data_IF_031366077425
#
_entry.id   IF_031366077425
#
_cell.length_a   1.000
_cell.length_b   1.000
_cell.length_c   1.000
_cell.angle_alpha   90.00
_cell.angle_beta   90.00
_cell.angle_gamma   90.00
#
_symmetry.space_group_name_H-M   'P 1'
#
loop_
_entity.id
_entity.type
_entity.pdbx_description
1 polymer ?
#
# COMPACT_ATOMS: atom_id res chain seq x y z
N UNK A 1 -78.44 13.01 -47.63
CA UNK A 1 -78.42 12.83 -46.02
C UNK A 1 -77.60 11.97 -45.23
N UNK A 2 -77.20 10.00 -45.94
CA UNK A 2 -76.44 9.08 -45.80
C UNK A 2 -74.84 9.43 -45.95
N UNK A 3 -74.39 10.38 -47.07
CA UNK A 3 -72.85 10.99 -47.66
C UNK A 3 -72.25 11.73 -46.26
N UNK A 4 -72.84 13.17 -45.81
CA UNK A 4 -72.71 14.03 -44.93
C UNK A 4 -72.47 13.24 -43.27
N UNK A 5 -73.50 12.05 -42.93
CA UNK A 5 -73.00 11.34 -41.65
C UNK A 5 -71.84 10.62 -41.89
N UNK A 6 -71.87 9.97 -42.41
CA UNK A 6 -70.38 9.10 -43.14
C UNK A 6 -69.14 10.01 -42.69
N UNK A 7 -69.16 10.78 -43.44
CA UNK A 7 -68.20 12.21 -44.04
C UNK A 7 -68.08 12.69 -42.28
N UNK A 8 -68.92 13.01 -41.26
CA UNK A 8 -68.81 13.29 -39.95
C UNK A 8 -68.70 12.48 -39.39
N UNK A 9 -69.02 10.88 -39.71
CA UNK A 9 -68.16 9.79 -38.89
C UNK A 9 -66.86 9.02 -39.06
N UNK A 10 -66.65 10.01 -40.03
CA UNK A 10 -64.74 9.18 -40.59
C UNK A 10 -64.36 10.54 -39.98
N UNK A 11 -64.60 12.03 -40.34
CA UNK A 11 -63.93 13.39 -39.32
C UNK A 11 -63.70 12.93 -37.81
N UNK A 12 -64.58 12.52 -37.12
CA UNK A 12 -65.07 11.88 -35.74
C UNK A 12 -64.07 11.02 -35.54
N UNK A 13 -64.08 10.20 -36.15
CA UNK A 13 -62.99 8.95 -36.12
C UNK A 13 -61.40 9.56 -36.50
N UNK A 14 -61.47 10.43 -37.20
CA UNK A 14 -59.60 10.56 -37.85
C UNK A 14 -59.26 12.03 -36.48
N UNK A 15 -60.50 12.47 -35.61
CA UNK A 15 -60.36 13.65 -34.70
C UNK A 15 -59.66 12.63 -33.59
N UNK A 16 -60.59 11.63 -33.48
CA UNK A 16 -59.97 10.83 -32.02
C UNK A 16 -59.00 9.72 -31.85
N UNK A 17 -58.44 9.36 -33.24
CA UNK A 17 -57.04 9.22 -33.38
C UNK A 17 -55.75 9.81 -33.73
N UNK A 18 -56.03 10.79 -33.49
CA UNK A 18 -55.15 12.18 -34.00
C UNK A 18 -54.85 12.83 -32.12
N UNK A 19 -55.99 12.84 -31.42
CA UNK A 19 -55.79 13.12 -30.76
C UNK A 19 -55.66 11.92 -29.93
N UNK A 20 -55.97 10.53 -29.89
CA UNK A 20 -54.89 9.22 -28.85
C UNK A 20 -53.96 9.12 -29.19
N UNK A 21 -53.28 9.52 -30.40
CA UNK A 21 -51.85 9.33 -31.20
C UNK A 21 -51.10 10.77 -30.28
N UNK A 22 -51.35 11.57 -30.38
CA UNK A 22 -50.60 12.87 -29.28
C UNK A 22 -50.53 12.84 -27.77
N UNK A 23 -51.69 11.94 -26.98
CA UNK A 23 -51.75 11.39 -26.07
C UNK A 23 -50.60 10.59 -25.51
N UNK A 24 -50.50 9.53 -26.10
CA UNK A 24 -49.52 7.97 -26.32
C UNK A 24 -48.44 8.83 -26.64
N UNK A 25 -47.79 10.09 -27.56
CA UNK A 25 -46.82 10.84 -27.66
C UNK A 25 -46.66 11.58 -26.23
N UNK A 26 -47.31 12.12 -26.08
CA UNK A 26 -47.26 12.80 -24.80
C UNK A 26 -46.77 11.84 -23.52
N UNK A 27 -47.54 10.83 -23.31
CA UNK A 27 -47.30 10.21 -21.94
C UNK A 27 -45.86 9.28 -22.23
N UNK A 28 -46.06 8.89 -23.51
CA UNK A 28 -44.41 8.35 -23.34
C UNK A 28 -43.36 9.00 -23.19
N UNK A 29 -43.19 10.45 -24.01
CA UNK A 29 -41.92 11.22 -23.41
C UNK A 29 -42.00 11.86 -21.82
N UNK A 30 -43.00 11.85 -21.12
CA UNK A 30 -43.27 12.07 -19.79
C UNK A 30 -42.54 10.73 -19.82
N UNK A 31 -43.07 9.65 -19.18
CA UNK A 31 -42.38 8.51 -18.95
C UNK A 31 -41.12 8.10 -19.41
N UNK A 32 -40.98 8.38 -20.51
CA UNK A 32 -39.23 8.36 -21.54
C UNK A 32 -38.22 9.43 -20.63
N UNK A 33 -38.74 10.32 -20.31
CA UNK A 33 -37.95 11.90 -19.27
C UNK A 33 -37.62 10.89 -17.99
N UNK A 34 -38.92 10.32 -17.38
CA UNK A 34 -38.63 10.11 -16.09
C UNK A 34 -37.72 8.69 -15.56
N UNK A 35 -37.66 7.75 -16.05
CA UNK A 35 -36.67 6.81 -17.08
C UNK A 35 -35.44 6.80 -17.50
N UNK A 36 -35.71 7.71 -18.32
CA UNK A 36 -33.79 8.34 -18.74
C UNK A 36 -33.59 9.20 -17.49
N UNK A 37 -33.96 10.26 -16.84
CA UNK A 37 -33.53 10.91 -15.89
C UNK A 37 -33.05 9.61 -14.42
N UNK A 38 -33.68 8.99 -14.34
CA UNK A 38 -33.72 7.70 -13.53
C UNK A 38 -32.42 7.03 -13.56
N UNK A 39 -32.12 6.54 -14.68
CA UNK A 39 -30.93 5.67 -15.07
C UNK A 39 -29.61 6.44 -15.14
N UNK A 40 -29.86 7.69 -15.65
CA UNK A 40 -29.09 9.00 -15.78
C UNK A 40 -28.03 9.49 -14.34
N UNK A 41 -29.47 9.50 -13.70
CA UNK A 41 -29.05 9.97 -12.31
C UNK A 41 -28.44 8.77 -11.54
N UNK A 42 -28.60 7.56 -11.58
CA UNK A 42 -28.19 6.43 -11.07
C UNK A 42 -26.79 6.10 -11.44
N UNK A 43 -26.57 6.16 -12.87
CA UNK A 43 -25.12 6.12 -13.42
C UNK A 43 -24.15 7.11 -12.81
N UNK A 44 -24.93 8.65 -12.66
CA UNK A 44 -23.83 9.70 -12.21
C UNK A 44 -23.76 9.52 -10.72
N UNK A 45 -24.55 9.01 -10.32
CA UNK A 45 -23.80 8.77 -8.74
C UNK A 45 -23.52 7.16 -8.42
N UNK A 46 -23.14 6.81 -9.07
CA UNK A 46 -22.03 5.03 -9.63
C UNK A 46 -21.07 5.68 -9.55
N UNK A 47 -21.13 6.40 -10.86
CA UNK A 47 -19.86 7.12 -11.22
C UNK A 47 -18.74 8.00 -9.89
N UNK A 48 -19.74 9.05 -9.17
CA UNK A 48 -18.88 10.17 -8.75
C UNK A 48 -18.66 8.99 -7.23
N UNK A 49 -19.42 8.05 -6.67
CA UNK A 49 -19.27 7.05 -5.78
C UNK A 49 -17.79 6.41 -6.21
N UNK A 50 -17.46 5.59 -7.12
CA UNK A 50 -16.32 5.10 -7.20
C UNK A 50 -15.11 6.30 -7.62
N UNK A 51 -15.20 7.54 -8.02
CA UNK A 51 -14.46 8.67 -8.14
C UNK A 51 -13.53 9.07 -6.72
N UNK A 52 -14.78 9.18 -5.69
CA UNK A 52 -14.53 9.42 -4.15
C UNK A 52 -14.21 8.29 -3.42
N UNK A 53 -13.94 7.14 -3.73
CA UNK A 53 -13.33 6.13 -3.37
C UNK A 53 -11.92 5.78 -3.61
N UNK A 54 -11.68 6.11 -5.11
CA UNK A 54 -10.33 6.28 -5.67
C UNK A 54 -9.85 6.95 -4.99
N UNK A 55 -9.84 8.41 -5.32
CA UNK A 55 -9.14 9.47 -4.65
C UNK A 55 -8.89 9.27 -2.96
N UNK A 56 -9.83 8.72 -2.23
CA UNK A 56 -9.91 8.13 -0.94
C UNK A 56 -8.30 7.04 -0.67
N UNK A 57 -8.51 6.23 -1.56
CA UNK A 57 -7.24 5.37 -1.73
C UNK A 57 -6.40 5.92 -1.98
N UNK A 58 -6.07 6.43 -2.99
CA UNK A 58 -4.86 7.42 -3.72
C UNK A 58 -4.04 8.08 -3.04
N UNK A 59 -5.52 9.22 -2.05
CA UNK A 59 -4.39 10.07 -1.10
C UNK A 59 -4.14 9.44 0.51
N UNK A 60 -4.68 8.08 0.79
CA UNK A 60 -3.85 7.40 1.69
C UNK A 60 -2.72 6.70 1.59
N UNK A 61 -2.68 6.51 0.11
CA UNK A 61 -1.43 6.20 -0.80
C UNK A 61 0.13 7.18 -0.81
N UNK A 62 -0.39 8.02 -0.93
CA UNK A 62 0.28 9.78 -1.04
C UNK A 62 0.57 9.76 0.62
N UNK A 63 -0.27 9.34 1.44
CA UNK A 63 0.24 10.19 2.81
C UNK A 63 1.21 9.29 3.28
N UNK A 64 0.69 7.57 3.04
CA UNK A 64 1.97 7.09 3.82
C UNK A 64 3.11 6.97 3.22
N UNK A 65 3.26 7.32 1.67
CA UNK A 65 4.74 7.31 0.96
C UNK A 65 5.09 8.67 1.29
N UNK A 66 4.42 9.78 1.87
CA UNK A 66 5.42 11.39 2.41
C UNK A 66 5.65 10.83 4.09
N UNK A 67 5.30 10.43 4.61
CA UNK A 67 6.01 9.86 6.31
C UNK A 67 6.34 8.61 6.03
N UNK A 68 7.17 7.70 5.04
CA UNK A 68 7.18 6.40 5.04
C UNK A 68 8.82 6.14 5.19
N UNK A 69 9.45 5.74 6.42
CA UNK A 69 11.10 5.52 6.35
C UNK A 69 11.52 5.07 5.80
N UNK A 70 12.60 4.58 5.79
CA UNK A 70 13.87 4.24 4.59
C UNK A 70 14.65 4.03 5.57
N UNK A 71 15.38 2.99 5.98
CA UNK A 71 16.65 2.32 6.79
C UNK A 71 17.58 2.02 5.72
N UNK A 72 18.37 2.92 5.40
CA UNK A 72 19.91 2.71 4.72
C UNK A 72 20.74 1.69 5.94
N UNK A 73 20.95 0.53 5.58
CA UNK A 73 21.72 -0.39 6.41
C UNK A 73 23.29 -0.41 5.68
N UNK A 74 24.71 0.18 6.58
CA UNK A 74 25.97 0.26 5.73
C UNK A 74 26.72 -0.11 6.38
N UNK A 75 27.93 -0.78 6.32
CA UNK A 75 28.89 -1.22 7.41
C UNK A 75 29.54 0.33 7.67
N UNK A 76 29.62 0.11 9.20
CA UNK A 76 30.44 1.19 10.14
C UNK A 76 31.71 1.13 9.97
N UNK A 77 32.11 2.67 9.54
CA UNK A 77 33.48 2.96 9.21
C UNK A 77 33.93 3.69 10.81
N UNK A 78 34.41 2.68 11.38
CA UNK A 78 35.13 2.75 12.62
C UNK A 78 34.60 3.28 13.89
N UNK A 79 33.17 3.08 14.49
CA UNK A 79 32.54 3.01 15.89
C UNK A 79 32.22 1.83 16.31
N UNK A 80 32.75 1.64 17.88
CA UNK A 80 32.65 0.83 18.83
C UNK A 80 31.07 0.69 18.95
N UNK A 81 30.40 0.01 18.40
CA UNK A 81 28.61 -0.01 18.25
C UNK A 81 28.67 -0.84 19.77
N UNK A 82 27.82 -0.47 20.84
CA UNK A 82 27.81 -1.01 22.13
C UNK A 82 26.84 -1.88 22.13
N UNK A 83 25.71 -1.88 21.53
CA UNK A 83 25.00 -2.74 20.88
C UNK A 83 24.63 -3.60 20.21
N UNK A 84 23.97 -5.00 20.33
CA UNK A 84 24.54 -5.73 19.00
C UNK A 84 23.34 -6.69 19.16
N UNK A 85 23.29 -7.79 18.30
CA UNK A 85 22.45 -9.00 17.61
C UNK A 85 23.15 -9.92 17.16
N UNK A 86 22.61 -11.09 17.59
CA UNK A 86 23.26 -12.41 16.96
C UNK A 86 22.05 -12.84 16.47
N UNK A 87 22.45 -12.78 15.19
CA UNK A 87 21.89 -13.28 13.78
C UNK A 87 23.00 -14.61 13.19
N UNK A 88 21.69 -15.49 13.05
CA UNK A 88 22.01 -16.81 12.75
C UNK A 88 22.09 -17.86 13.70
N UNK A 89 21.91 -18.96 13.59
CA UNK A 89 20.81 -20.37 14.23
C UNK A 89 22.00 -21.36 15.55
N UNK A 90 23.23 -20.63 15.30
CA UNK A 90 24.46 -21.19 16.09
C UNK A 90 24.31 -20.72 17.98
N UNK A 91 23.81 -21.71 18.76
CA UNK A 91 24.29 -21.39 19.88
C UNK A 91 25.76 -22.09 20.46
N UNK A 92 26.14 -23.02 20.09
CA UNK A 92 27.10 -24.02 20.17
C UNK A 92 28.71 -23.96 19.83
N UNK A 93 28.70 -23.13 18.66
CA UNK A 93 30.18 -23.19 18.13
C UNK A 93 30.35 -21.73 17.96
N UNK A 94 30.65 -20.71 19.30
CA UNK A 94 31.28 -19.22 19.43
C UNK A 94 32.49 -19.54 18.58
N UNK A 95 33.00 -20.42 18.08
CA UNK A 95 34.85 -20.37 17.46
C UNK A 95 34.54 -19.30 15.95
N UNK A 96 33.18 -19.30 15.41
CA UNK A 96 33.22 -18.97 13.95
C UNK A 96 32.59 -17.83 14.05
N UNK A 97 31.98 -16.89 14.94
CA UNK A 97 31.30 -16.01 14.95
C UNK A 97 32.14 -14.91 14.61
N UNK A 98 31.63 -13.66 13.72
CA UNK A 98 32.39 -12.48 13.07
C UNK A 98 31.24 -11.33 13.82
N UNK A 99 31.97 -10.22 14.02
CA UNK A 99 31.09 -9.22 14.74
C UNK A 99 31.17 -8.29 13.79
N UNK A 100 29.98 -7.76 13.12
CA UNK A 100 30.08 -7.00 11.79
C UNK A 100 29.70 -5.96 12.22
N UNK A 101 29.99 -4.76 12.49
CA UNK A 101 29.74 -3.19 12.94
C UNK A 101 28.96 -2.85 11.60
N UNK A 102 27.69 -2.00 11.53
CA UNK A 102 26.77 -1.89 10.88
C UNK A 102 25.88 -0.49 11.45
N UNK A 103 25.92 0.47 10.64
CA UNK A 103 25.21 1.97 10.58
C UNK A 103 23.87 2.16 9.93
N UNK A 104 22.93 1.90 10.75
CA UNK A 104 21.58 2.21 10.04
C UNK A 104 20.98 3.48 10.24
N UNK A 105 21.01 4.06 9.15
CA UNK A 105 20.58 5.49 8.80
C UNK A 105 18.39 5.69 8.07
N UNK A 106 18.29 6.26 8.77
CA UNK A 106 17.11 7.00 8.34
C UNK A 106 16.97 7.70 6.90
N UNK A 107 16.70 7.42 5.88
CA UNK A 107 16.88 8.47 4.93
C UNK A 107 15.61 8.56 4.56
N UNK A 108 14.49 7.79 4.66
CA UNK A 108 13.06 8.09 4.27
C UNK A 108 12.40 9.44 5.11
N UNK A 109 11.68 9.38 4.62
CA UNK A 109 10.60 11.19 4.68
C UNK A 109 9.99 11.24 6.38
N UNK A 110 10.22 9.56 7.35
CA UNK A 110 9.07 9.81 8.27
C UNK A 110 10.64 9.20 9.15
N UNK A 111 9.40 9.13 10.61
CA UNK A 111 10.75 8.84 11.62
C UNK A 111 10.72 7.10 11.86
N UNK A 112 11.48 6.59 12.00
CA UNK A 112 11.03 4.63 11.93
C UNK A 112 11.20 4.50 14.01
N UNK A 113 10.28 3.88 14.37
CA UNK A 113 10.63 3.56 15.88
C UNK A 113 10.41 1.80 15.88
N UNK A 114 10.64 1.41 17.35
CA UNK A 114 10.96 0.17 17.74
C UNK A 114 11.70 -1.01 16.22
N UNK A 115 12.78 -0.85 16.31
CA UNK A 115 13.41 -1.91 15.41
C UNK A 115 13.48 -3.19 15.70
N UNK A 116 13.17 -3.96 15.17
CA UNK A 116 12.89 -5.65 15.94
C UNK A 116 13.86 -6.25 14.66
N UNK A 117 15.01 -6.95 14.67
CA UNK A 117 15.54 -7.93 13.71
C UNK A 117 14.80 -9.10 13.35
N UNK A 118 15.03 -9.37 12.47
CA UNK A 118 14.39 -11.02 12.20
C UNK A 118 15.33 -11.73 11.33
N UNK A 119 16.04 -12.68 11.87
CA UNK A 119 16.62 -13.57 11.07
C UNK A 119 15.72 -14.91 10.30
N UNK A 120 15.20 -15.39 9.02
CA UNK A 120 14.57 -16.46 8.96
C UNK A 120 13.65 -17.47 9.89
N UNK A 121 13.89 -18.30 9.87
CA UNK A 121 12.52 -19.13 10.64
C UNK A 121 12.91 -18.99 12.28
N UNK A 122 13.60 -18.23 12.67
CA UNK A 122 13.98 -17.99 14.07
C UNK A 122 13.46 -16.15 14.37
N UNK A 123 11.97 -16.01 14.43
CA UNK A 123 11.65 -14.64 14.53
C UNK A 123 11.66 -14.47 16.04
N UNK A 124 12.99 -14.53 16.78
CA UNK A 124 13.81 -14.06 17.84
C UNK A 124 14.03 -12.70 18.12
N UNK A 125 13.07 -11.85 17.47
CA UNK A 125 13.05 -10.17 17.01
C UNK A 125 14.44 -9.62 18.72
N UNK A 126 15.18 -9.15 18.78
CA UNK A 126 15.17 -8.46 20.13
C UNK A 126 14.45 -7.04 19.50
N UNK A 127 13.58 -6.49 20.17
CA UNK A 127 12.65 -5.39 20.37
C UNK A 127 13.86 -4.03 20.53
N UNK A 128 14.18 -3.02 19.67
CA UNK A 128 15.10 -1.71 20.32
C UNK A 128 14.16 -0.82 20.43
N UNK A 129 13.79 -0.21 21.26
CA UNK A 129 12.52 1.01 21.62
C UNK A 129 13.77 2.57 21.51
N UNK A 130 14.01 2.27 19.84
CA UNK A 130 14.43 3.34 19.55
C UNK A 130 14.25 4.37 18.36
N UNK A 131 14.01 4.92 18.34
CA UNK A 131 13.75 5.82 17.28
C UNK A 131 15.03 6.69 16.66
N UNK A 132 14.50 6.20 14.93
CA UNK A 132 15.58 6.85 14.49
C UNK A 132 14.82 8.00 13.37
N UNK A 133 15.07 9.24 13.93
CA UNK A 133 14.68 10.33 13.13
C UNK A 133 15.20 10.59 11.98
N UNK A 134 14.51 11.21 10.73
CA UNK A 134 14.98 11.57 9.46
C UNK A 134 16.11 11.96 9.59
N UNK A 135 17.35 11.59 8.52
CA UNK A 135 18.69 12.26 8.44
C UNK A 135 19.55 11.55 9.58
N UNK A 136 18.84 10.79 10.73
CA UNK A 136 19.82 10.53 11.57
C UNK A 136 20.49 8.86 11.50
N UNK A 137 21.15 8.07 12.63
CA UNK A 137 21.30 6.92 12.38
C UNK A 137 22.49 6.24 13.69
N UNK A 138 22.06 5.30 13.78
CA UNK A 138 22.40 4.31 15.10
C UNK A 138 23.74 3.31 14.38
N UNK A 139 24.74 2.91 15.58
CA UNK A 139 25.24 1.75 14.88
C UNK A 139 24.97 1.08 15.91
N UNK A 140 25.25 -0.48 15.34
CA UNK A 140 24.90 -1.22 15.67
C UNK A 140 25.96 -3.13 15.18
N UNK A 141 25.81 -3.73 16.21
CA UNK A 141 26.72 -4.93 15.87
C UNK A 141 25.60 -6.55 15.76
N UNK A 142 26.01 -6.90 14.48
CA UNK A 142 25.61 -8.07 13.93
C UNK A 142 26.60 -9.04 14.40
N UNK A 143 26.70 -10.25 15.46
CA UNK A 143 26.89 -11.48 15.12
C UNK A 143 26.74 -12.76 14.60
N UNK A 144 27.35 -12.84 13.50
CA UNK A 144 26.67 -13.48 12.53
C UNK A 144 27.99 -14.45 12.20
N UNK A 145 27.44 -15.90 11.97
CA UNK A 145 28.26 -17.27 11.42
C UNK A 145 28.66 -16.75 10.03
N UNK A 146 30.29 -17.14 9.64
CA UNK A 146 31.23 -16.62 9.07
C UNK A 146 30.83 -17.64 7.85
N UNK A 147 30.23 -18.96 8.54
CA UNK A 147 29.63 -19.54 6.78
C UNK A 147 28.53 -19.22 6.40
N UNK A 148 27.61 -18.78 7.14
CA UNK A 148 26.32 -17.81 6.71
C UNK A 148 26.39 -17.11 5.49
N UNK A 149 27.63 -16.18 6.39
CA UNK A 149 27.57 -14.79 5.47
C UNK A 149 28.58 -15.10 4.10
N UNK A 150 29.20 -16.21 4.35
CA UNK A 150 29.41 -16.44 2.76
C UNK A 150 28.50 -17.23 2.25
N UNK A 151 27.53 -17.67 1.99
CA UNK A 151 26.20 -17.96 1.54
C UNK A 151 25.24 -17.15 1.27
N UNK A 152 25.41 -16.01 2.01
CA UNK A 152 24.35 -14.79 2.15
C UNK A 152 23.55 -14.96 2.97
N UNK A 153 23.35 -14.04 3.90
CA UNK A 153 22.53 -13.97 5.02
C UNK A 153 22.00 -13.19 4.71
N UNK A 154 20.50 -13.46 4.87
CA UNK A 154 18.96 -13.00 4.68
C UNK A 154 18.47 -12.31 6.03
N UNK A 155 18.16 -11.13 6.34
CA UNK A 155 17.41 -10.63 7.26
C UNK A 155 16.55 -9.22 7.17
N UNK A 156 15.72 -9.52 7.98
CA UNK A 156 14.73 -8.33 8.00
C UNK A 156 14.75 -7.35 8.78
N UNK A 157 14.52 -6.15 9.35
CA UNK A 157 14.21 -4.79 10.08
C UNK A 157 12.72 -4.50 9.79
N UNK A 158 11.75 -4.89 11.37
CA UNK A 158 10.04 -4.27 11.52
C UNK A 158 11.09 -3.19 11.93
N UNK A 159 9.76 -2.48 11.63
CA UNK A 159 9.47 -1.01 12.14
C UNK A 159 7.95 -0.19 12.17
N UNK A 160 7.95 1.09 13.04
CA UNK A 160 6.55 1.36 12.91
C UNK A 160 6.95 3.20 12.68
N UNK A 161 6.05 3.56 12.02
CA UNK A 161 6.08 5.23 11.39
C UNK A 161 5.38 5.69 12.64
N UNK A 162 5.05 7.28 12.50
CA UNK A 162 4.28 8.31 13.43
C UNK A 162 3.03 7.94 13.28
N UNK A 163 2.43 6.94 12.58
CA UNK A 163 1.15 6.31 12.37
C UNK A 163 0.62 5.32 12.74
N UNK A 164 1.47 4.81 13.23
CA UNK A 164 1.89 3.21 13.70
C UNK A 164 1.59 1.99 12.77
N UNK A 165 1.96 2.35 11.44
CA UNK A 165 2.16 1.77 10.27
C UNK A 165 3.54 0.65 10.73
N UNK A 166 2.72 -0.57 10.33
CA UNK A 166 3.93 -1.56 10.34
C UNK A 166 4.69 -1.91 9.13
N UNK A 167 5.86 -1.80 9.09
CA UNK A 167 7.01 -2.01 7.74
C UNK A 167 8.00 -2.88 8.30
N UNK A 168 7.99 -3.95 7.04
CA UNK A 168 9.28 -4.64 7.08
C UNK A 168 10.37 -4.54 6.08
N UNK A 169 12.17 -4.11 6.03
CA UNK A 169 12.40 -4.19 4.96
C UNK A 169 13.69 -4.88 5.51
N UNK A 170 13.71 -5.88 4.25
CA UNK A 170 14.60 -6.73 3.59
C UNK A 170 15.78 -6.24 3.14
N UNK A 171 17.56 -7.32 4.04
CA UNK A 171 18.43 -7.07 3.08
C UNK A 171 18.97 -8.44 2.87
N UNK A 172 20.11 -8.53 2.17
CA UNK A 172 21.04 -9.14 1.63
C UNK A 172 22.59 -9.21 2.63
N UNK A 173 23.15 -9.60 3.51
CA UNK A 173 24.40 -9.73 3.82
C UNK A 173 25.28 -10.50 3.25
N UNK A 174 26.33 -10.61 2.55
CA UNK A 174 27.06 -11.37 1.92
C UNK A 174 28.86 -10.92 2.17
N UNK A 175 29.66 -11.36 2.48
CA UNK A 175 30.98 -11.97 2.29
C UNK A 175 31.41 -12.05 0.99
N UNK A 176 32.10 -10.92 0.73
CA UNK A 176 32.83 -10.76 -0.76
C UNK A 176 34.68 -11.07 -0.96
N UNK A 177 35.41 -12.36 -0.72
CA UNK A 177 36.71 -11.81 -0.21
C UNK A 177 36.76 -11.03 0.93
N UNK A 178 37.49 -9.75 0.95
CA UNK A 178 37.66 -9.20 2.14
C UNK A 178 36.90 -8.08 2.76
N UNK A 179 36.02 -8.01 2.04
CA UNK A 179 34.71 -7.22 1.74
C UNK A 179 32.99 -7.61 2.11
N UNK A 180 32.38 -6.89 2.76
CA UNK A 180 31.36 -7.56 2.97
C UNK A 180 30.44 -6.31 2.69
N UNK A 181 29.33 -7.02 1.68
CA UNK A 181 28.37 -5.91 1.00
C UNK A 181 27.01 -6.60 1.88
N UNK A 182 25.94 -5.24 1.57
CA UNK A 182 24.72 -4.94 2.35
C UNK A 182 23.87 -4.54 1.19
N UNK A 183 22.84 -5.00 0.81
CA UNK A 183 21.85 -5.04 -0.25
C UNK A 183 20.50 -4.51 0.48
N UNK A 184 19.65 -3.64 0.46
CA UNK A 184 18.90 -3.41 0.79
C UNK A 184 17.83 -3.19 0.25
N UNK A 185 16.73 -3.84 0.68
CA UNK A 185 15.15 -3.84 -0.56
C UNK A 185 14.50 -2.91 0.24
N UNK A 186 13.15 -3.18 -0.98
CA UNK A 186 12.47 -1.80 -0.09
C UNK A 186 11.66 -2.16 0.53
N UNK A 187 11.14 -1.23 1.70
CA UNK A 187 10.28 -1.46 2.71
C UNK A 187 8.88 -2.08 2.49
N UNK A 188 8.40 -3.03 2.71
CA UNK A 188 7.25 -4.27 2.62
C UNK A 188 6.64 -3.44 3.60
N UNK A 189 4.97 -2.83 3.47
CA UNK A 189 3.64 -2.55 4.03
C UNK A 189 3.44 -4.19 4.69
N UNK A 190 3.35 -4.11 5.89
CA UNK A 190 2.98 -5.06 6.81
C UNK A 190 1.28 -5.30 7.21
N UNK A 191 0.31 -5.47 6.34
CA UNK A 191 -1.55 -5.24 6.52
C UNK A 191 -1.08 -6.25 7.86
N UNK A 192 -2.56 -5.55 8.77
CA UNK A 192 -2.71 -6.01 10.06
C UNK A 192 -3.69 -6.72 9.51
N UNK A 193 -3.73 -7.96 9.46
CA UNK A 193 -4.90 -8.92 9.51
C UNK A 193 -5.65 -9.10 10.86
#
# INVERSE_FOLDING_TARGET
MVEALIRISIAKLAINDTIDSTWIGSLASYWGGIIGGMISGTLAFIGVFYTIRYYKESDEQKEKAAIQPFLNVTMASGGKATRGFSLGKSKEDKKKQLQVNVNIKNIGNGFANTLVVHTGANSGGLAFNNVIAVGESIDLFFMVDEDELKKGLHFGIQYIDSMRNEYIQEYDMKKKYSSIKIECGYPGFLEQF
#
